data_IF_823167156220
#
_entry.id   IF_823167156220
#
_cell.length_a   1.000
_cell.length_b   1.000
_cell.length_c   1.000
_cell.angle_alpha   90.00
_cell.angle_beta   90.00
_cell.angle_gamma   90.00
#
_symmetry.space_group_name_H-M   'P 1'
#
loop_
_entity.id
_entity.type
_entity.pdbx_description
1 polymer ?
#
# COMPACT_ATOMS: atom_id res chain seq x y z
N UNK A 1 -2.37 -9.07 9.21
CA UNK A 1 -3.29 -8.02 8.98
C UNK A 1 -3.36 -8.38 7.60
N UNK A 2 -4.68 -7.88 6.98
CA UNK A 2 -4.61 -7.60 5.05
C UNK A 2 -3.87 -6.23 4.91
N UNK A 3 -3.04 -6.27 3.70
CA UNK A 3 -2.66 -5.01 3.11
C UNK A 3 -3.25 -4.82 1.90
N UNK A 4 -3.45 -3.61 1.65
CA UNK A 4 -4.55 -3.25 0.42
C UNK A 4 -3.75 -2.12 -0.29
N UNK A 5 -3.17 -2.74 -1.69
CA UNK A 5 -2.66 -1.17 -2.33
C UNK A 5 -4.19 -0.71 -3.15
N UNK A 6 -3.42 0.76 -3.01
CA UNK A 6 -4.42 1.59 -3.70
C UNK A 6 -4.36 2.28 -3.94
N UNK A 7 -5.03 3.29 -5.34
CA UNK A 7 -4.31 4.52 -6.13
C UNK A 7 -4.88 5.65 -5.41
N UNK A 8 -4.14 6.67 -5.67
CA UNK A 8 -4.24 7.93 -5.11
C UNK A 8 -4.15 8.58 -6.31
N UNK A 9 -5.24 9.78 -6.64
CA UNK A 9 -5.36 10.91 -7.88
C UNK A 9 -5.74 12.17 -7.26
N UNK A 10 -5.45 12.45 -8.59
CA UNK A 10 -6.15 14.26 -7.99
C UNK A 10 -8.01 14.50 -7.74
N UNK A 11 -8.36 15.19 -7.55
CA UNK A 11 -9.34 15.80 -7.66
C UNK A 11 -9.61 15.86 -9.15
N UNK A 12 -10.82 15.68 -9.67
CA UNK A 12 -11.19 15.30 -11.41
C UNK A 12 -10.25 14.82 -12.27
N UNK A 13 -9.13 13.89 -11.67
CA UNK A 13 -8.70 12.67 -12.02
C UNK A 13 -10.08 12.07 -13.33
N UNK A 14 -9.83 11.82 -14.99
CA UNK A 14 -10.20 10.63 -15.27
C UNK A 14 -10.06 9.32 -15.12
N UNK A 15 -8.79 8.61 -14.27
CA UNK A 15 -9.06 7.69 -13.17
C UNK A 15 -9.58 7.28 -12.14
N UNK A 16 -10.93 6.47 -12.24
CA UNK A 16 -11.90 5.94 -11.90
C UNK A 16 -11.53 4.43 -10.62
N UNK A 17 -10.94 3.80 -11.89
CA UNK A 17 -10.09 2.23 -11.49
C UNK A 17 -9.09 1.88 -12.13
N UNK A 18 -8.43 0.57 -11.57
CA UNK A 18 -7.36 -0.01 -11.97
C UNK A 18 -7.16 0.16 -13.58
N UNK A 19 -8.97 -0.19 -14.08
CA UNK A 19 -8.83 -0.49 -15.47
C UNK A 19 -8.26 0.83 -15.97
N UNK A 20 -8.24 1.81 -15.56
CA UNK A 20 -7.70 3.15 -16.31
C UNK A 20 -6.54 3.53 -15.90
N UNK A 21 -5.36 2.72 -15.76
CA UNK A 21 -4.24 3.11 -15.64
C UNK A 21 -3.30 2.95 -16.95
N UNK A 22 -3.53 2.34 -17.86
CA UNK A 22 -3.55 1.88 -18.98
C UNK A 22 -2.57 2.92 -19.60
N UNK A 23 -1.35 3.31 -20.08
CA UNK A 23 -0.99 4.36 -20.46
C UNK A 23 -0.80 5.58 -19.33
N UNK A 24 -0.68 5.65 -18.59
CA UNK A 24 -0.95 6.19 -17.49
C UNK A 24 0.54 6.30 -16.82
N UNK A 25 1.00 7.45 -16.18
CA UNK A 25 2.62 7.68 -15.16
C UNK A 25 2.15 7.28 -13.92
N UNK A 26 2.26 5.77 -13.31
CA UNK A 26 2.04 5.58 -12.00
C UNK A 26 3.60 6.01 -11.28
N UNK A 27 3.21 6.29 -10.06
CA UNK A 27 4.40 6.50 -9.10
C UNK A 27 3.91 5.34 -8.17
N UNK A 28 5.16 4.45 -7.75
CA UNK A 28 5.22 3.66 -6.86
C UNK A 28 6.51 3.93 -6.12
N UNK A 29 6.47 3.34 -4.48
CA UNK A 29 7.96 3.23 -3.97
C UNK A 29 8.75 2.25 -4.45
N UNK A 30 9.89 2.16 -4.94
CA UNK A 30 10.77 1.77 -4.89
C UNK A 30 10.74 0.26 -4.06
N UNK A 31 10.87 -1.29 -4.35
CA UNK A 31 10.85 -2.23 -4.02
C UNK A 31 9.80 -2.86 -3.08
N UNK A 32 8.48 -1.95 -3.32
CA UNK A 32 7.36 -2.40 -2.71
C UNK A 32 6.44 -3.41 -3.77
N UNK A 33 5.48 -3.71 -3.00
CA UNK A 33 4.36 -4.80 -3.32
C UNK A 33 3.23 -4.40 -5.01
N UNK A 34 3.49 -2.82 -4.48
CA UNK A 34 2.88 -1.85 -5.75
C UNK A 34 3.92 -1.58 -6.91
N UNK A 35 5.39 -1.55 -6.63
CA UNK A 35 6.11 -1.40 -7.34
C UNK A 35 6.04 -2.78 -8.23
N UNK A 36 6.50 -3.93 -7.84
CA UNK A 36 6.27 -5.44 -8.69
C UNK A 36 5.07 -5.01 -9.15
N UNK A 37 4.13 -5.60 -8.89
CA UNK A 37 2.49 -5.82 -9.45
C UNK A 37 2.50 -3.99 -10.57
N UNK A 38 2.25 -3.08 -10.82
CA UNK A 38 2.22 -2.28 -11.64
C UNK A 38 3.40 -1.97 -12.40
N UNK A 39 5.00 -2.72 -12.05
CA UNK A 39 5.86 -2.82 -13.73
C UNK A 39 5.57 -4.26 -13.66
N UNK A 40 4.60 -4.88 -13.17
CA UNK A 40 3.90 -6.60 -14.34
C UNK A 40 3.21 -6.21 -15.23
N UNK A 41 1.84 -5.58 -14.58
CA UNK A 41 0.64 -5.18 -15.20
C UNK A 41 0.82 -4.72 -16.61
N UNK A 42 1.61 -3.18 -16.25
CA UNK A 42 1.84 -1.57 -17.31
C UNK A 42 3.18 -1.37 -17.86
N UNK A 43 3.60 -2.56 -17.28
CA UNK A 43 5.57 -1.83 -17.65
C UNK A 43 6.11 -1.18 -17.41
N UNK A 44 7.94 -1.33 -17.27
CA UNK A 44 8.74 -0.86 -16.37
C UNK A 44 8.45 1.42 -17.71
N UNK A 45 8.27 1.61 -18.58
CA UNK A 45 7.86 2.41 -18.83
C UNK A 45 6.96 3.27 -18.35
N UNK A 46 5.82 2.65 -17.76
CA UNK A 46 4.93 3.59 -17.47
C UNK A 46 4.87 3.82 -15.90
N UNK A 47 5.69 3.07 -14.85
CA UNK A 47 6.28 2.83 -13.75
C UNK A 47 7.30 4.01 -13.28
N UNK A 48 7.45 4.77 -12.64
CA UNK A 48 8.33 6.24 -11.70
C UNK A 48 7.94 5.43 -10.68
N UNK A 49 9.49 5.08 -9.62
CA UNK A 49 10.04 4.51 -9.12
C UNK A 49 10.74 5.35 -8.09
N UNK A 50 10.38 5.77 -6.53
CA UNK A 50 10.57 7.09 -5.95
C UNK A 50 10.82 5.85 -4.80
N UNK A 51 12.10 6.80 -3.92
CA UNK A 51 12.74 5.87 -2.64
C UNK A 51 11.75 6.05 -1.80
N UNK A 52 10.90 6.59 -1.50
CA UNK A 52 9.50 6.64 -0.64
C UNK A 52 7.82 7.57 -1.03
N UNK A 53 6.95 7.00 -0.06
CA UNK A 53 5.77 7.48 -0.39
C UNK A 53 5.60 8.90 -0.59
N UNK A 54 6.14 9.68 0.16
CA UNK A 54 5.88 11.37 0.02
C UNK A 54 6.56 12.14 -1.08
N UNK A 55 7.64 11.45 -1.93
CA UNK A 55 8.35 11.91 -2.83
C UNK A 55 6.78 11.53 -3.99
N UNK A 56 6.25 10.48 -4.17
CA UNK A 56 5.65 9.91 -5.34
C UNK A 56 4.29 10.84 -5.12
N UNK A 57 4.15 11.03 -3.83
CA UNK A 57 2.60 12.50 -3.72
C UNK A 57 2.74 13.84 -3.83
N UNK A 58 4.23 14.07 -3.37
CA UNK A 58 4.67 15.46 -4.35
C UNK A 58 4.74 15.35 -5.37
N UNK A 59 5.34 14.37 -6.34
CA UNK A 59 5.52 14.21 -7.74
C UNK A 59 3.94 14.19 -8.53
N UNK A 60 2.45 13.80 -7.96
CA UNK A 60 1.41 13.27 -7.84
C UNK A 60 1.18 14.93 -8.21
N UNK A 61 1.08 15.76 -6.60
CA UNK A 61 0.51 17.09 -6.53
C UNK A 61 1.49 17.97 -7.65
N UNK A 62 2.53 17.67 -8.13
CA UNK A 62 3.62 18.93 -9.32
C UNK A 62 2.94 18.49 -10.59
N UNK A 63 1.94 17.64 -11.10
CA UNK A 63 1.36 16.72 -12.24
C UNK A 63 2.60 16.19 -12.81
N UNK A 64 3.71 15.91 -12.09
CA UNK A 64 4.54 14.80 -12.95
C UNK A 64 4.33 13.50 -13.57
N UNK A 65 3.54 12.79 -12.47
CA UNK A 65 2.48 11.59 -12.46
C UNK A 65 0.99 11.85 -12.54
N UNK A 66 0.27 10.57 -13.06
CA UNK A 66 -0.73 10.65 -13.10
C UNK A 66 -1.53 10.26 -11.80
N UNK A 67 -0.92 8.98 -11.41
CA UNK A 67 -1.51 8.75 -10.33
C UNK A 67 -0.83 7.90 -9.20
N UNK A 68 -0.84 7.18 -7.84
CA UNK A 68 0.35 6.64 -7.06
C UNK A 68 -0.42 5.83 -6.41
N UNK A 69 0.18 4.42 -6.70
CA UNK A 69 0.08 3.10 -6.22
C UNK A 69 0.87 3.10 -4.62
N UNK A 70 0.17 3.00 -3.86
CA UNK A 70 0.91 2.56 -2.56
C UNK A 70 -0.02 1.56 -1.43
N UNK A 71 0.46 1.18 -0.40
CA UNK A 71 -0.12 0.69 0.75
C UNK A 71 -1.61 1.82 1.26
N UNK A 72 -2.95 1.14 1.77
CA UNK A 72 -4.02 2.25 2.30
C UNK A 72 -3.47 2.94 2.83
N UNK A 73 -3.20 1.89 4.33
CA UNK A 73 -2.69 3.21 5.77
C UNK A 73 -1.98 4.80 5.68
N UNK A 74 -0.93 4.43 4.61
CA UNK A 74 -0.31 5.97 4.46
C UNK A 74 -0.80 6.60 3.57
N UNK A 75 -1.18 5.74 2.27
CA UNK A 75 -2.64 6.99 1.26
C UNK A 75 -3.53 7.63 2.05
N UNK A 76 -3.73 7.14 3.66
CA UNK A 76 -5.15 7.79 4.12
C UNK A 76 -4.13 9.00 4.85
N UNK A 77 -2.90 9.00 5.51
CA UNK A 77 -2.75 10.31 5.80
C UNK A 77 -2.09 11.43 4.79
N UNK A 78 -0.99 10.48 3.65
CA UNK A 78 -0.95 11.62 2.43
C UNK A 78 -2.04 12.02 1.63
N UNK A 79 -3.50 11.44 2.07
CA UNK A 79 -4.43 12.72 1.75
C UNK A 79 -4.91 13.23 2.50
N UNK A 80 -4.50 13.14 3.48
CA UNK A 80 -5.32 13.81 4.94
C UNK A 80 -4.53 15.33 4.90
N UNK A 81 -3.19 15.26 4.41
CA UNK A 81 -1.98 15.79 4.19
C UNK A 81 -2.49 16.94 3.05
N UNK A 82 -2.63 16.56 2.19
CA UNK A 82 -2.56 17.42 1.25
C UNK A 82 -4.14 17.49 0.11
N UNK A 83 -4.30 18.61 0.29
CA UNK A 83 -6.03 18.95 -0.31
C UNK A 83 -5.83 18.81 -1.64
N UNK A 84 -6.97 18.65 -2.57
CA UNK A 84 -7.12 17.94 -3.60
C UNK A 84 -6.89 16.89 -4.02
N UNK A 85 -6.42 15.95 -3.33
CA UNK A 85 -6.36 14.44 -3.44
C UNK A 85 -7.31 13.24 -3.08
N UNK A 86 -7.63 12.53 -3.50
CA UNK A 86 -8.67 10.96 -2.90
C UNK A 86 -7.86 10.13 -3.39
N UNK A 87 -8.07 9.14 -2.49
CA UNK A 87 -7.85 7.73 -2.80
C UNK A 87 -9.83 6.88 -3.77
N UNK A 88 -8.94 6.06 -4.71
CA UNK A 88 -10.34 5.40 -5.34
C UNK A 88 -11.12 4.26 -4.46
N UNK A 89 -12.25 4.44 -4.90
CA UNK A 89 -13.19 3.24 -3.83
C UNK A 89 -12.66 1.80 -4.31
N UNK A 90 -12.02 1.98 -5.33
CA UNK A 90 -11.98 0.64 -5.63
C UNK A 90 -10.51 0.36 -5.73
N UNK A 91 -10.16 -0.76 -4.49
CA UNK A 91 -8.51 -1.34 -4.17
C UNK A 91 -8.08 -1.65 -5.72
N UNK A 92 -6.54 -1.69 -5.88
CA UNK A 92 -5.74 -1.82 -6.37
C UNK A 92 -5.77 -3.50 -6.57
N UNK A 93 -5.38 -4.10 -5.53
CA UNK A 93 -4.71 -5.31 -4.81
C UNK A 93 -5.02 -5.69 -3.60
N UNK A 94 -5.29 -6.51 -3.11
CA UNK A 94 -4.99 -7.18 -1.63
C UNK A 94 -4.18 -8.02 -1.42
N UNK A 95 -3.70 -7.83 -0.76
CA UNK A 95 -2.77 -8.69 0.29
C UNK A 95 -2.68 -9.34 1.63
N UNK A 96 -2.08 -10.03 1.83
CA UNK A 96 -1.72 -10.84 3.42
C UNK A 96 -0.17 -10.52 3.50
N UNK A 97 0.44 -9.96 4.93
CA UNK A 97 1.60 -9.63 5.16
C UNK A 97 1.84 -11.04 6.17
N UNK A 98 3.14 -11.48 5.73
CA UNK A 98 3.52 -12.63 5.94
C UNK A 98 5.13 -12.48 6.72
N UNK A 99 5.47 -13.02 7.50
CA UNK A 99 7.08 -12.48 8.76
C UNK A 99 7.87 -14.06 7.73
N UNK A 100 8.61 -13.24 6.91
CA UNK A 100 9.70 -14.35 6.34
C UNK A 100 10.77 -15.07 7.33
N UNK A 101 11.04 -16.10 7.27
CA UNK A 101 12.31 -16.85 8.52
C UNK A 101 12.82 -17.94 7.84
N UNK A 102 14.07 -17.31 7.68
CA UNK A 102 15.27 -19.01 7.06
C UNK A 102 14.77 -20.04 7.18
N UNK A 103 14.62 -20.48 5.79
CA UNK A 103 14.58 -21.85 5.36
C UNK A 103 14.93 -22.76 6.39
N UNK A 104 14.48 -23.86 7.07
CA UNK A 104 15.29 -24.89 8.13
C UNK A 104 15.30 -24.35 9.25
N UNK A 105 15.14 -23.35 10.02
CA UNK A 105 15.44 -22.76 11.22
C UNK A 105 13.54 -22.95 11.57
N UNK A 106 13.14 -23.95 11.83
CA UNK A 106 12.03 -24.58 12.27
C UNK A 106 11.44 -24.05 13.70
N UNK A 107 12.51 -24.35 14.49
CA UNK A 107 12.54 -23.54 16.11
C UNK A 107 12.06 -22.43 16.14
N UNK A 108 12.50 -21.46 15.29
CA UNK A 108 12.10 -19.78 15.22
C UNK A 108 10.56 -19.51 14.67
N UNK A 109 10.52 -20.40 13.29
CA UNK A 109 9.23 -20.55 12.88
C UNK A 109 7.77 -21.58 13.35
N UNK A 110 7.82 -21.88 14.70
CA UNK A 110 7.30 -22.88 15.88
C UNK A 110 6.77 -21.72 16.77
N UNK A 111 7.89 -21.22 17.42
CA UNK A 111 7.87 -20.17 18.52
C UNK A 111 7.08 -18.84 17.84
N UNK A 112 7.39 -18.22 16.95
CA UNK A 112 6.89 -17.00 16.32
C UNK A 112 5.17 -17.38 15.97
N UNK A 113 5.12 -19.16 15.19
CA UNK A 113 3.74 -19.29 15.00
C UNK A 113 2.85 -19.76 16.33
N UNK A 114 3.49 -19.76 17.02
CA UNK A 114 2.86 -19.87 18.42
C UNK A 114 2.31 -18.81 18.92
N UNK A 115 3.29 -17.68 19.08
CA UNK A 115 3.12 -16.24 19.82
C UNK A 115 1.82 -15.69 19.18
N UNK A 116 2.16 -15.07 17.75
CA UNK A 116 0.91 -14.74 17.12
C UNK A 116 -0.42 -15.57 17.03
N UNK A 117 -0.66 -16.85 17.34
CA UNK A 117 -1.66 -18.11 17.81
C UNK A 117 -2.11 -17.25 19.17
N UNK A 118 -1.76 -17.37 20.01
CA UNK A 118 -1.94 -16.81 21.54
C UNK A 118 -2.29 -15.37 21.40
N UNK A 119 -1.36 -14.37 20.81
CA UNK A 119 -2.11 -13.33 20.60
C UNK A 119 -3.06 -12.86 20.09
N UNK A 120 -3.52 -13.73 19.01
CA UNK A 120 -4.82 -13.82 18.26
C UNK A 120 -6.10 -14.28 18.92
N UNK A 121 -5.76 -15.09 20.01
CA UNK A 121 -6.70 -15.89 20.89
C UNK A 121 -7.14 -14.86 22.20
N UNK A 122 -6.07 -13.81 22.62
CA UNK A 122 -5.89 -12.92 23.62
C UNK A 122 -6.67 -12.05 23.41
N UNK A 123 -6.43 -11.42 21.74
CA UNK A 123 -7.47 -10.37 21.65
C UNK A 123 -6.02 -9.39 21.15
N UNK A 124 -5.19 -9.93 21.97
CA UNK A 124 -3.69 -8.70 22.19
C UNK A 124 -3.46 -8.39 20.59
N UNK A 125 -3.25 -9.12 19.57
CA UNK A 125 -3.22 -8.49 18.08
C UNK A 125 -4.21 -7.88 17.24
N UNK A 126 -5.41 -8.28 17.77
CA UNK A 126 -6.30 -7.24 17.33
C UNK A 126 -6.35 -5.66 17.87
N UNK A 127 -6.02 -5.85 19.28
CA UNK A 127 -5.83 -4.41 20.19
C UNK A 127 -4.27 -3.68 19.80
N UNK A 128 -3.27 -4.40 18.52
CA UNK A 128 -2.36 -3.89 18.22
C UNK A 128 -2.41 -3.40 16.81
N UNK A 129 -3.50 -3.95 16.03
CA UNK A 129 -4.32 -3.44 14.96
C UNK A 129 -4.64 -2.01 14.79
N UNK A 130 -5.88 -2.43 15.73
CA UNK A 130 -6.73 -1.09 15.93
C UNK A 130 -5.90 0.15 16.30
N UNK A 131 -5.11 0.11 17.34
CA UNK A 131 -4.16 1.09 17.96
C UNK A 131 -3.18 1.95 16.68
N UNK A 132 -2.62 0.71 15.80
CA UNK A 132 -1.62 1.48 15.29
C UNK A 132 -1.96 1.16 13.72
N UNK A 133 -2.82 1.12 13.35
CA UNK A 133 -3.45 0.65 11.82
C UNK A 133 -4.73 1.06 11.93
N UNK A 134 -5.41 1.24 12.45
CA UNK A 134 -7.15 1.03 12.12
C UNK A 134 -7.19 2.65 13.13
N UNK A 135 -5.98 3.53 13.61
CA UNK A 135 -6.12 4.60 14.84
C UNK A 135 -7.00 5.60 13.99
N UNK A 136 -7.12 6.15 13.07
CA UNK A 136 -7.92 6.87 12.32
C UNK A 136 -9.58 6.59 11.88
N UNK A 137 -10.05 5.42 12.22
CA UNK A 137 -11.59 5.29 12.13
C UNK A 137 -11.91 5.90 13.94
N UNK A 138 -11.57 7.09 14.61
CA UNK A 138 -12.51 7.98 15.59
C UNK A 138 -12.64 9.03 15.21
#
# INVERSE_FOLDING_TARGET
AKGVQVIIVKDGSDIASPDDLEGKSIGVQTGTTGDTYCTGDYGQEHVKQFNNGPLAVAALVNGQIDCVVIDQEPAKNYVAANSGLKILDTAYADEDYAIAIKKGNTELLDKVNGALKELGEDGTLQSIVDKYINADAQ
#
